data_IF_953881620740
#
_entry.id   IF_953881620740
#
_cell.length_a   1.000
_cell.length_b   1.000
_cell.length_c   1.000
_cell.angle_alpha   90.00
_cell.angle_beta   90.00
_cell.angle_gamma   90.00
#
_symmetry.space_group_name_H-M   'P 1'
#
loop_
_entity.id
_entity.type
_entity.pdbx_description
1 polymer ?
#
# COMPACT_ATOMS: atom_id res chain seq x y z
N UNK A 1 -31.71 -23.10 -30.87
CA UNK A 1 -31.90 -22.85 -29.48
C UNK A 1 -30.05 -22.57 -29.03
N UNK A 2 -29.22 -21.85 -29.92
CA UNK A 2 -27.74 -21.93 -30.22
C UNK A 2 -27.10 -20.26 -29.87
N UNK A 3 -28.18 -19.26 -30.08
CA UNK A 3 -27.72 -17.59 -30.02
C UNK A 3 -27.70 -17.08 -28.42
N UNK A 4 -28.13 -17.70 -27.33
CA UNK A 4 -28.21 -17.45 -25.92
C UNK A 4 -26.66 -18.01 -25.05
N UNK A 5 -26.41 -19.06 -25.96
CA UNK A 5 -25.13 -20.04 -25.13
C UNK A 5 -23.92 -19.10 -25.82
N UNK A 6 -24.10 -18.17 -26.77
CA UNK A 6 -22.84 -17.45 -27.49
C UNK A 6 -22.59 -15.77 -26.89
N UNK A 7 -24.08 -15.68 -26.63
CA UNK A 7 -23.79 -14.13 -26.19
C UNK A 7 -23.42 -14.09 -24.79
N UNK A 8 -23.88 -15.36 -24.42
CA UNK A 8 -23.27 -15.53 -22.45
C UNK A 8 -21.57 -15.74 -22.25
N UNK A 9 -21.48 -16.40 -23.55
CA UNK A 9 -19.50 -16.75 -23.48
C UNK A 9 -18.59 -15.23 -24.13
N UNK A 10 -19.50 -14.40 -24.63
CA UNK A 10 -19.06 -13.69 -24.97
C UNK A 10 -19.34 -11.98 -24.00
N UNK A 11 -20.19 -11.91 -23.40
CA UNK A 11 -20.26 -11.12 -22.48
C UNK A 11 -19.42 -11.46 -21.11
N UNK A 12 -18.94 -12.62 -20.67
CA UNK A 12 -17.93 -12.78 -19.85
C UNK A 12 -16.31 -12.83 -20.32
N UNK A 13 -16.66 -13.05 -21.61
CA UNK A 13 -14.75 -12.54 -22.35
C UNK A 13 -14.90 -11.32 -22.33
N UNK A 14 -15.71 -10.25 -22.46
CA UNK A 14 -15.37 -8.83 -22.39
C UNK A 14 -15.41 -8.49 -21.13
N UNK A 15 -15.62 -8.67 -20.43
CA UNK A 15 -15.92 -8.40 -18.80
C UNK A 15 -14.19 -8.92 -17.94
N UNK A 16 -14.06 -10.23 -18.52
CA UNK A 16 -12.43 -10.62 -18.07
C UNK A 16 -11.61 -9.65 -18.71
N UNK A 17 -11.20 -8.93 -20.05
CA UNK A 17 -10.78 -8.23 -20.67
C UNK A 17 -10.84 -6.81 -19.94
N UNK A 18 -11.84 -6.52 -19.29
CA UNK A 18 -12.38 -5.25 -18.56
C UNK A 18 -11.40 -5.55 -17.18
N UNK A 19 -11.69 -6.34 -16.19
CA UNK A 19 -11.04 -7.13 -15.06
C UNK A 19 -9.60 -6.84 -15.20
N UNK A 20 -8.93 -7.77 -16.24
CA UNK A 20 -7.67 -7.79 -16.57
C UNK A 20 -6.91 -6.03 -16.62
N UNK A 21 -7.53 -5.23 -17.72
CA UNK A 21 -7.28 -4.57 -17.60
C UNK A 21 -6.91 -3.35 -16.67
N UNK A 22 -8.57 -3.50 -16.14
CA UNK A 22 -8.71 -2.82 -14.52
C UNK A 22 -7.11 -3.12 -13.55
N UNK A 23 -7.08 -4.64 -13.74
CA UNK A 23 -5.90 -5.11 -12.52
C UNK A 23 -4.69 -4.29 -12.93
N UNK A 24 -4.09 -4.42 -14.34
CA UNK A 24 -2.99 -3.95 -14.47
C UNK A 24 -2.97 -2.31 -14.06
N UNK A 25 -3.85 -1.69 -14.63
CA UNK A 25 -4.11 -0.18 -14.24
C UNK A 25 -3.84 0.06 -12.37
N UNK A 26 -4.56 -0.72 -11.85
CA UNK A 26 -4.74 -0.50 -9.86
C UNK A 26 -3.01 -1.16 -9.98
N UNK A 27 -2.59 -2.23 -10.33
CA UNK A 27 -1.20 -2.81 -9.91
C UNK A 27 -0.22 -1.18 -10.55
N UNK A 28 -0.20 -1.22 -11.66
CA UNK A 28 0.63 0.18 -12.03
C UNK A 28 0.79 1.46 -10.94
N UNK A 29 -0.82 1.75 -10.32
CA UNK A 29 -0.65 2.94 -9.52
C UNK A 29 -0.23 2.49 -8.26
N UNK A 30 -0.31 1.57 -7.51
CA UNK A 30 -0.65 0.97 -6.17
C UNK A 30 1.14 0.51 -6.80
N UNK A 31 1.77 0.38 -7.61
CA UNK A 31 3.44 0.21 -7.61
C UNK A 31 3.90 1.49 -7.07
N UNK A 32 3.45 2.21 -8.04
CA UNK A 32 3.89 3.89 -8.10
C UNK A 32 3.82 4.73 -6.59
N UNK A 33 2.52 4.45 -6.38
CA UNK A 33 2.30 4.90 -4.87
C UNK A 33 3.26 4.68 -3.84
N UNK A 34 3.25 2.97 -3.74
CA UNK A 34 4.42 2.19 -3.07
C UNK A 34 5.43 2.79 -3.28
N UNK A 35 6.17 2.97 -4.46
CA UNK A 35 7.33 2.86 -4.66
C UNK A 35 7.87 4.72 -4.13
N UNK A 36 7.30 5.63 -4.48
CA UNK A 36 7.10 6.81 -3.89
C UNK A 36 7.18 6.94 -2.78
N UNK A 37 6.30 6.26 -1.81
CA UNK A 37 6.24 6.19 -0.70
C UNK A 37 7.53 5.78 0.26
N UNK A 38 8.25 4.14 -0.82
CA UNK A 38 8.86 4.10 -0.17
C UNK A 38 10.58 4.75 -0.54
N UNK A 39 10.25 5.30 -1.33
CA UNK A 39 11.79 6.35 -1.34
C UNK A 39 11.22 7.59 -1.01
N UNK A 40 9.95 8.18 -0.57
CA UNK A 40 10.16 9.57 0.38
C UNK A 40 10.80 9.27 1.67
N UNK A 41 10.12 8.19 2.18
CA UNK A 41 10.10 7.32 3.74
C UNK A 41 11.40 6.90 4.09
N UNK A 42 12.38 6.39 3.12
CA UNK A 42 13.91 6.19 2.88
C UNK A 42 14.77 7.28 2.90
N UNK A 43 14.52 8.00 1.67
CA UNK A 43 15.05 9.33 1.97
C UNK A 43 14.91 10.26 3.06
N UNK A 44 13.72 10.52 4.13
CA UNK A 44 13.39 10.87 5.18
C UNK A 44 14.24 10.49 6.28
N UNK A 45 14.07 8.69 6.03
CA UNK A 45 15.16 8.11 7.44
C UNK A 45 17.07 8.77 6.94
N UNK A 46 17.42 8.25 5.91
CA UNK A 46 18.36 8.72 5.28
C UNK A 46 19.23 10.15 5.78
N UNK A 47 18.33 10.97 5.54
CA UNK A 47 18.45 12.41 6.26
C UNK A 47 18.27 12.74 7.67
N UNK A 48 17.91 12.07 8.05
CA UNK A 48 17.53 11.86 9.64
C UNK A 48 19.18 11.11 10.42
N UNK A 49 19.57 10.18 9.81
CA UNK A 49 20.51 9.12 10.25
C UNK A 49 21.40 10.01 9.82
N UNK A 50 21.95 10.90 8.88
CA UNK A 50 23.03 11.75 8.11
C UNK A 50 23.20 12.95 9.26
N UNK A 51 22.42 13.41 9.83
CA UNK A 51 22.34 14.00 10.80
C UNK A 51 22.56 13.91 12.41
N UNK A 52 22.51 12.75 12.72
CA UNK A 52 22.84 11.73 14.05
C UNK A 52 24.45 11.53 13.72
N UNK A 53 24.49 11.24 12.74
CA UNK A 53 26.18 10.18 12.75
C UNK A 53 27.06 10.85 12.15
N UNK A 54 27.14 12.42 12.48
CA UNK A 54 28.41 13.23 12.30
C UNK A 54 29.56 12.74 12.07
N UNK A 55 29.33 12.29 13.63
CA UNK A 55 30.43 11.51 14.60
C UNK A 55 31.62 10.18 13.42
N UNK A 56 30.23 8.91 13.58
CA UNK A 56 30.43 8.12 13.30
C UNK A 56 30.65 8.18 11.36
N UNK A 57 30.26 8.86 10.88
CA UNK A 57 30.45 9.19 9.38
C UNK A 57 32.38 9.59 8.94
N UNK A 58 32.35 10.46 10.23
CA UNK A 58 34.63 11.05 10.32
C UNK A 58 34.85 9.91 10.34
N UNK A 59 34.55 8.67 11.29
CA UNK A 59 35.29 8.21 11.95
C UNK A 59 35.25 7.11 10.49
N UNK A 60 34.51 7.14 9.80
CA UNK A 60 34.20 5.62 8.33
C UNK A 60 35.19 6.33 7.39
N UNK A 61 35.81 7.67 7.35
CA UNK A 61 36.78 8.19 6.37
C UNK A 61 38.05 7.91 6.85
N UNK A 62 37.66 7.09 8.63
CA UNK A 62 39.52 6.42 8.33
C UNK A 62 39.68 4.94 7.64
N UNK A 63 40.71 4.29 7.39
CA UNK A 63 41.02 2.86 7.08
C UNK A 63 40.41 2.06 8.02
N UNK A 64 40.55 2.45 9.13
CA UNK A 64 39.90 1.10 10.78
C UNK A 64 38.24 1.28 10.24
N UNK A 65 37.70 3.00 10.45
CA UNK A 65 36.00 2.61 10.00
C UNK A 65 35.74 2.49 8.82
N UNK A 66 36.18 2.01 7.55
CA UNK A 66 36.13 1.59 6.32
C UNK A 66 35.46 0.39 6.38
N UNK A 67 37.02 -0.62 7.24
CA UNK A 67 36.84 -1.77 6.85
C UNK A 67 35.79 -2.64 8.06
N UNK A 68 35.61 -1.49 9.35
CA UNK A 68 34.33 -2.27 10.00
C UNK A 68 33.45 -1.69 9.41
N UNK A 69 32.94 -0.52 8.86
CA UNK A 69 31.17 -0.57 8.21
C UNK A 69 31.51 -1.41 6.82
N UNK A 70 32.41 -1.88 6.13
CA UNK A 70 32.48 -2.72 5.09
C UNK A 70 31.63 -4.38 5.75
N UNK A 71 32.25 -4.89 7.21
CA UNK A 71 31.97 -5.87 7.70
C UNK A 71 30.69 -6.10 8.23
N UNK A 72 30.13 -4.53 8.55
CA UNK A 72 28.91 -4.11 9.54
C UNK A 72 27.95 -4.18 8.50
N UNK A 73 28.16 -3.49 6.98
CA UNK A 73 27.26 -3.25 6.17
C UNK A 73 26.74 -4.40 5.90
N UNK A 74 27.72 -5.26 5.10
CA UNK A 74 27.40 -6.81 4.62
C UNK A 74 26.65 -7.69 5.80
N UNK A 75 26.44 -7.60 7.36
CA UNK A 75 26.07 -8.11 8.08
C UNK A 75 24.29 -7.16 8.17
N UNK A 76 24.85 -6.27 8.27
CA UNK A 76 23.23 -5.47 8.23
C UNK A 76 22.69 -5.81 6.73
N UNK A 77 22.77 -5.97 5.77
CA UNK A 77 22.57 -6.08 4.21
C UNK A 77 21.49 -7.60 4.67
N UNK A 78 22.52 -8.55 4.94
CA UNK A 78 22.31 -10.13 5.32
C UNK A 78 20.44 -10.11 6.34
N UNK A 79 21.02 -9.40 7.72
CA UNK A 79 19.81 -9.18 8.15
C UNK A 79 18.30 -8.77 7.60
N UNK A 80 18.80 -7.48 7.03
CA UNK A 80 18.10 -6.91 6.46
C UNK A 80 16.92 -7.26 5.14
N UNK A 81 18.05 -8.51 4.57
CA UNK A 81 17.47 -9.46 3.50
C UNK A 81 16.57 -10.39 4.02
N UNK A 82 16.92 -10.91 5.03
CA UNK A 82 16.36 -12.16 5.54
C UNK A 82 14.93 -11.81 6.22
N UNK A 83 15.07 -10.26 7.20
CA UNK A 83 14.15 -9.75 7.21
C UNK A 83 12.97 -9.77 6.72
N UNK A 84 13.15 -9.22 5.59
CA UNK A 84 12.13 -8.92 4.61
C UNK A 84 11.47 -9.46 3.57
N UNK A 85 12.48 -10.91 3.56
CA UNK A 85 11.91 -12.47 3.48
C UNK A 85 10.81 -12.84 4.42
N UNK A 86 11.38 -12.81 5.63
CA UNK A 86 10.91 -13.48 6.68
C UNK A 86 9.24 -12.39 7.01
N UNK A 87 9.59 -11.26 6.54
CA UNK A 87 7.98 -10.16 6.95
C UNK A 87 7.10 -10.21 5.38
N UNK A 88 7.92 -10.29 4.21
CA UNK A 88 6.39 -10.81 3.04
C UNK A 88 6.28 -12.37 3.57
N UNK A 89 6.62 -13.60 3.71
CA UNK A 89 6.36 -15.04 3.96
C UNK A 89 5.53 -14.41 5.04
N UNK A 90 5.67 -14.00 6.70
CA UNK A 90 4.80 -14.05 7.45
C UNK A 90 3.73 -13.29 7.34
N UNK A 91 3.31 -11.95 6.53
CA UNK A 91 2.44 -11.16 6.63
C UNK A 91 1.54 -12.24 5.24
N UNK A 92 2.38 -12.44 4.65
CA UNK A 92 1.63 -13.07 3.27
C UNK A 92 0.86 -14.38 4.19
N UNK A 93 1.54 -15.39 5.15
CA UNK A 93 0.72 -16.31 5.46
C UNK A 93 0.24 -16.30 6.74
N UNK A 94 0.17 -15.16 7.09
CA UNK A 94 -0.83 -14.18 8.63
C UNK A 94 -1.90 -14.07 7.46
N UNK A 95 -2.00 -13.19 6.31
CA UNK A 95 -3.21 -12.87 5.62
C UNK A 95 -3.94 -14.19 5.30
N UNK A 96 -2.95 -15.18 4.80
CA UNK A 96 -3.70 -15.98 3.83
C UNK A 96 -4.55 -16.77 5.00
N UNK A 97 -3.53 -17.03 6.64
CA UNK A 97 -4.30 -17.63 7.35
C UNK A 97 -5.49 -17.06 7.74
N UNK A 98 -5.51 -16.31 8.14
CA UNK A 98 -6.79 -15.22 8.14
C UNK A 98 -8.08 -15.69 7.03
N UNK A 99 -7.47 -15.48 6.01
CA UNK A 99 -8.57 -15.90 5.14
C UNK A 99 -8.64 -17.45 4.59
N UNK A 100 -7.86 -18.53 5.48
CA UNK A 100 -8.43 -19.46 5.77
C UNK A 100 -9.00 -19.89 7.21
N UNK A 101 -9.01 -19.45 8.08
CA UNK A 101 -9.64 -19.42 9.09
C UNK A 101 -11.17 -18.82 9.07
N UNK A 102 -11.45 -17.66 8.19
CA UNK A 102 -12.55 -16.73 7.31
C UNK A 102 -13.42 -18.16 7.04
N UNK A 103 -12.88 -18.59 6.11
CA UNK A 103 -14.01 -19.64 5.75
C UNK A 103 -14.82 -19.62 4.83
N UNK A 104 -14.31 -18.45 3.63
CA UNK A 104 -14.58 -17.96 2.69
C UNK A 104 -13.62 -18.75 1.08
N UNK A 105 -14.09 -19.65 0.37
CA UNK A 105 -13.25 -20.14 -1.06
C UNK A 105 -13.09 -18.78 -1.92
N UNK A 106 -13.70 -17.45 -1.60
CA UNK A 106 -13.05 -16.51 -2.53
C UNK A 106 -13.22 -15.04 -1.88
N UNK A 107 -12.15 -14.01 -2.49
CA UNK A 107 -11.90 -13.29 -2.14
C UNK A 107 -13.27 -12.47 -1.97
N UNK A 108 -14.25 -12.35 -3.24
CA UNK A 108 -15.33 -11.58 -3.37
C UNK A 108 -16.44 -11.91 -2.33
N UNK A 109 -16.46 -13.29 -2.07
CA UNK A 109 -17.15 -14.21 -0.99
C UNK A 109 -17.00 -13.74 0.58
N UNK A 110 -15.51 -13.53 0.98
CA UNK A 110 -15.03 -12.67 2.17
C UNK A 110 -15.04 -11.16 2.35
N UNK A 111 -15.52 -10.74 1.28
CA UNK A 111 -15.89 -9.17 0.85
C UNK A 111 -16.87 -9.49 1.10
N UNK A 112 -18.37 -10.09 0.76
CA UNK A 112 -19.63 -10.26 0.82
C UNK A 112 -19.68 -10.49 2.10
N UNK A 113 -19.32 -11.55 2.89
CA UNK A 113 -19.37 -11.77 4.46
C UNK A 113 -19.18 -10.88 5.07
N UNK A 114 -17.63 -10.37 5.39
CA UNK A 114 -16.86 -9.56 6.05
C UNK A 114 -18.41 -8.17 6.00
N UNK A 115 -18.59 -7.51 4.76
CA UNK A 115 -19.52 -6.62 4.61
C UNK A 115 -20.68 -6.20 5.34
N UNK A 116 -21.14 -7.79 5.31
CA UNK A 116 -22.65 -8.18 5.88
C UNK A 116 -22.46 -8.35 7.31
N UNK A 117 -21.50 -9.19 7.70
CA UNK A 117 -21.19 -9.15 9.48
C UNK A 117 -20.81 -7.91 9.86
N UNK A 118 -19.93 -6.43 8.94
CA UNK A 118 -20.02 -5.19 9.58
C UNK A 118 -21.82 -4.67 9.54
N UNK A 119 -22.09 -4.09 10.72
CA UNK A 119 -23.55 -2.92 10.70
C UNK A 119 -23.59 -2.62 9.92
N UNK A 120 -24.24 -2.63 8.18
CA UNK A 120 -24.43 -1.78 7.49
C UNK A 120 -25.02 -0.55 7.71
N UNK A 121 -23.87 0.35 7.93
CA UNK A 121 -24.29 2.00 8.24
C UNK A 121 -25.49 2.25 7.25
N UNK A 122 -26.39 2.53 7.34
CA UNK A 122 -27.77 3.01 6.37
C UNK A 122 -26.66 4.54 5.99
N UNK A 123 -26.72 4.76 4.70
CA UNK A 123 -26.75 5.99 4.16
C UNK A 123 -27.86 6.12 4.32
N UNK A 124 -27.98 7.24 5.45
CA UNK A 124 -29.13 8.27 5.38
C UNK A 124 -28.39 9.67 4.80
N UNK A 125 -28.88 10.34 4.11
CA UNK A 125 -28.60 11.29 3.44
C UNK A 125 -28.32 12.44 4.64
N UNK A 126 -27.67 12.99 4.63
CA UNK A 126 -27.38 14.39 5.82
C UNK A 126 -27.05 14.33 6.90
N UNK A 127 -25.77 15.26 7.70
CA UNK A 127 -25.33 16.45 7.41
C UNK A 127 -23.84 16.33 7.51
N UNK A 128 -23.62 17.25 6.56
CA UNK A 128 -21.76 18.10 6.38
C UNK A 128 -20.81 17.08 7.10
N UNK A 129 -20.75 16.10 6.97
CA UNK A 129 -18.97 15.71 7.58
C UNK A 129 -18.09 16.55 6.93
N UNK A 130 -16.92 17.42 7.96
CA UNK A 130 -16.35 18.16 8.38
C UNK A 130 -15.34 18.15 6.55
N UNK A 131 -14.75 17.13 6.11
CA UNK A 131 -14.23 16.22 5.22
C UNK A 131 -14.31 15.96 3.96
N UNK A 132 -15.88 16.18 3.64
CA UNK A 132 -16.22 15.85 2.08
C UNK A 132 -16.11 17.15 1.44
N UNK A 133 -14.78 17.73 0.99
CA UNK A 133 -14.51 18.43 -0.22
C UNK A 133 -14.20 17.76 -0.97
N UNK A 134 -15.72 18.57 -2.26
CA UNK A 134 -15.79 17.95 -3.57
C UNK A 134 -14.95 18.35 -4.72
N UNK A 135 -13.73 19.21 -4.06
CA UNK A 135 -12.62 19.35 -5.12
C UNK A 135 -11.56 20.15 -4.18
N UNK A 136 -10.40 19.87 -4.63
CA UNK A 136 -9.03 20.58 -4.07
C UNK A 136 -9.23 21.86 -3.92
N UNK A 137 -9.89 22.68 -4.45
CA UNK A 137 -10.14 24.18 -4.98
C UNK A 137 -11.02 24.17 -3.80
N UNK A 138 -11.88 23.56 -3.53
CA UNK A 138 -13.50 23.59 -2.44
C UNK A 138 -12.42 23.57 -0.82
N UNK A 139 -11.36 22.58 -0.76
CA UNK A 139 -10.50 22.44 0.22
C UNK A 139 -9.49 23.87 0.21
N UNK A 140 -9.02 24.06 -0.32
CA UNK A 140 -8.15 25.33 -0.62
C UNK A 140 -9.28 27.20 0.08
N UNK A 141 -10.19 26.65 -0.83
CA UNK A 141 -11.16 27.85 -0.78
C UNK A 141 -11.31 28.17 0.93
N UNK A 142 -11.46 26.78 1.82
CA UNK A 142 -12.11 26.55 3.35
C UNK A 142 -10.81 26.92 4.05
N UNK A 143 -9.68 26.50 3.83
CA UNK A 143 -8.06 26.87 4.25
C UNK A 143 -8.09 28.47 4.66
N UNK A 144 -8.20 29.12 3.21
CA UNK A 144 -8.06 30.37 2.75
C UNK A 144 -9.21 31.41 3.69
N UNK A 145 -10.44 30.76 4.09
CA UNK A 145 -11.05 31.49 5.27
C UNK A 145 -10.62 30.87 6.50
N UNK A 146 -9.82 30.30 6.99
CA UNK A 146 -9.34 29.67 8.27
C UNK A 146 -8.18 30.65 8.52
N UNK A 147 -7.59 30.88 7.49
CA UNK A 147 -6.34 31.40 7.63
C UNK A 147 -6.19 33.03 7.06
N UNK A 148 -7.36 33.41 7.81
CA UNK A 148 -7.88 34.86 7.65
C UNK A 148 -8.69 35.56 9.27
N UNK A 149 -8.64 34.58 9.96
CA UNK A 149 -8.94 34.38 11.23
C UNK A 149 -7.87 35.06 12.22
#
# INVERSE_FOLDING_TARGET
>A
MNEAGTAATAATAVEAEKQRKFRIQAAAFLGLVGGMSALFGFSRTLSTAKKSDSKVLKQAGTRQGMILMDEGSALALRAFGWGTLYAVLGTGAFCYGFWKLSGAKDFEEFRMKMGRSLPRITSEEAPTSRTDFESLTDLMKYLATWAKE
#
